data_IF_627312714162
#
_entry.id   IF_627312714162
#
_cell.length_a   1.000
_cell.length_b   1.000
_cell.length_c   1.000
_cell.angle_alpha   90.00
_cell.angle_beta   90.00
_cell.angle_gamma   90.00
#
_symmetry.space_group_name_H-M   'P 1'
#
loop_
_entity.id
_entity.type
_entity.pdbx_description
1 polymer ?
#
# COMPACT_ATOMS: atom_id res chain seq x y z
N UNK A 1 7.52 -34.22 -18.29
CA UNK A 1 6.49 -33.17 -18.26
C UNK A 1 7.65 -31.88 -18.00
N UNK A 2 7.43 -30.52 -18.66
CA UNK A 2 8.14 -29.38 -18.64
C UNK A 2 9.13 -29.59 -19.63
N UNK A 3 9.50 -30.59 -20.30
CA UNK A 3 10.98 -30.63 -21.21
C UNK A 3 10.07 -30.41 -22.76
N UNK A 4 9.85 -29.37 -23.01
CA UNK A 4 9.28 -28.59 -23.99
C UNK A 4 9.86 -27.36 -24.79
N UNK A 5 9.91 -26.51 -25.71
CA UNK A 5 10.25 -25.25 -25.77
C UNK A 5 9.55 -24.59 -25.11
N UNK A 6 8.88 -24.37 -24.77
CA UNK A 6 8.04 -23.57 -23.68
C UNK A 6 8.26 -23.94 -22.53
N UNK A 7 8.06 -25.10 -22.05
CA UNK A 7 8.77 -25.45 -20.40
C UNK A 7 9.98 -25.20 -20.67
N UNK A 8 10.89 -24.89 -21.21
CA UNK A 8 12.33 -24.56 -21.12
C UNK A 8 12.46 -22.85 -21.21
N UNK A 9 11.32 -21.86 -20.91
CA UNK A 9 11.56 -20.68 -20.92
C UNK A 9 11.41 -20.71 -19.75
N UNK A 10 11.92 -19.32 -19.30
CA UNK A 10 11.62 -18.33 -18.23
C UNK A 10 10.36 -18.68 -17.21
N UNK A 11 9.91 -19.52 -16.25
CA UNK A 11 8.82 -19.90 -15.90
C UNK A 11 8.19 -21.29 -16.19
N UNK A 12 8.55 -21.48 -16.83
CA UNK A 12 8.37 -23.11 -17.21
C UNK A 12 9.23 -24.29 -16.16
N UNK A 13 8.37 -25.12 -15.90
CA UNK A 13 8.97 -26.49 -15.50
C UNK A 13 10.39 -26.96 -15.51
N UNK A 14 10.73 -26.80 -16.96
CA UNK A 14 11.81 -27.65 -17.56
C UNK A 14 13.04 -26.62 -17.12
N UNK A 15 12.78 -25.30 -17.23
CA UNK A 15 13.43 -23.93 -16.75
C UNK A 15 14.04 -24.51 -15.13
N UNK A 16 12.86 -24.23 -14.69
CA UNK A 16 13.27 -24.04 -13.09
C UNK A 16 13.66 -26.03 -12.55
N UNK A 17 14.13 -26.38 -12.94
CA UNK A 17 14.71 -28.14 -12.64
C UNK A 17 15.89 -27.75 -13.37
N UNK A 18 16.08 -27.20 -14.17
CA UNK A 18 18.34 -26.58 -15.00
C UNK A 18 18.43 -25.50 -13.15
N UNK A 19 17.92 -24.56 -13.22
CA UNK A 19 17.95 -23.67 -12.00
C UNK A 19 18.31 -24.57 -10.45
N UNK A 20 17.38 -25.06 -10.24
CA UNK A 20 17.33 -26.00 -8.75
C UNK A 20 18.46 -27.02 -9.30
N UNK A 21 18.76 -27.53 -9.84
CA UNK A 21 20.09 -28.34 -10.17
C UNK A 21 21.80 -28.14 -10.24
N UNK A 22 21.53 -26.55 -10.67
CA UNK A 22 22.79 -25.59 -10.48
C UNK A 22 22.86 -24.95 -9.02
N UNK A 23 21.38 -24.47 -8.55
CA UNK A 23 21.46 -24.56 -6.64
C UNK A 23 22.58 -25.65 -6.31
N UNK A 24 22.53 -27.06 -6.72
CA UNK A 24 22.85 -27.93 -5.88
C UNK A 24 24.07 -27.65 -6.17
N UNK A 25 24.77 -27.91 -7.68
CA UNK A 25 26.09 -27.34 -8.16
C UNK A 25 26.86 -26.56 -7.10
N UNK A 26 26.13 -25.67 -7.06
CA UNK A 26 26.36 -24.37 -5.94
C UNK A 26 26.64 -24.23 -4.37
N UNK A 27 26.12 -25.93 -3.48
CA UNK A 27 26.18 -26.08 -2.90
C UNK A 27 24.89 -25.85 -2.08
N UNK A 28 24.01 -25.32 -2.21
CA UNK A 28 22.09 -25.51 -2.22
C UNK A 28 22.09 -26.60 -2.05
N UNK A 29 21.26 -26.88 -0.43
CA UNK A 29 20.44 -28.17 -0.45
C UNK A 29 18.99 -28.04 -0.47
N UNK A 30 18.05 -28.87 -0.16
CA UNK A 30 16.80 -28.89 -0.07
C UNK A 30 16.03 -28.41 1.51
N UNK A 31 15.25 -27.93 1.65
CA UNK A 31 15.05 -27.64 2.80
C UNK A 31 14.25 -28.67 3.76
N UNK A 32 13.95 -29.53 3.05
CA UNK A 32 13.53 -30.60 3.53
C UNK A 32 14.20 -31.76 3.74
N UNK A 33 15.07 -32.05 3.72
CA UNK A 33 16.47 -33.08 3.96
C UNK A 33 18.06 -32.59 4.43
N UNK A 34 18.46 -33.45 4.58
CA UNK A 34 19.98 -33.22 5.55
C UNK A 34 20.89 -33.79 4.38
N UNK A 35 20.92 -33.47 2.97
CA UNK A 35 21.65 -33.77 2.39
C UNK A 35 23.07 -32.97 2.17
N UNK A 36 24.08 -33.71 2.69
CA UNK A 36 25.65 -33.83 3.03
C UNK A 36 25.63 -32.90 4.53
N UNK A 37 25.78 -31.66 4.96
CA UNK A 37 26.57 -31.04 5.32
C UNK A 37 24.69 -30.16 5.72
N UNK A 38 24.23 -30.33 5.29
CA UNK A 38 22.51 -29.00 5.20
C UNK A 38 22.05 -29.66 6.73
N UNK A 39 21.24 -27.91 7.05
CA UNK A 39 20.44 -28.82 8.30
C UNK A 39 18.71 -28.47 7.25
N UNK A 40 18.24 -29.00 8.16
CA UNK A 40 16.48 -29.40 7.74
C UNK A 40 15.68 -27.69 8.24
N UNK A 41 15.35 -27.24 7.35
CA UNK A 41 14.68 -26.00 7.69
C UNK A 41 13.36 -25.75 8.67
N UNK A 42 13.49 -25.16 9.01
CA UNK A 42 12.31 -25.04 11.05
C UNK A 42 10.99 -24.86 10.12
N UNK A 43 10.48 -26.38 10.96
CA UNK A 43 8.74 -26.64 10.34
C UNK A 43 8.63 -27.63 9.18
N UNK A 44 10.10 -28.14 8.61
CA UNK A 44 9.85 -28.90 7.64
C UNK A 44 10.07 -30.11 8.16
N UNK A 45 9.15 -31.16 7.87
CA UNK A 45 9.51 -32.87 8.28
C UNK A 45 9.31 -33.66 7.45
N UNK A 46 8.75 -32.94 6.42
CA UNK A 46 8.81 -33.67 4.67
C UNK A 46 8.63 -32.68 3.71
N UNK A 47 9.05 -33.27 2.24
CA UNK A 47 8.60 -32.68 1.50
C UNK A 47 7.85 -31.98 0.37
N UNK A 48 7.01 -32.01 1.54
CA UNK A 48 5.43 -31.59 1.27
C UNK A 48 5.22 -30.20 2.29
N UNK A 49 6.26 -30.09 3.32
CA UNK A 49 5.26 -29.19 4.38
C UNK A 49 6.11 -27.90 3.93
N UNK A 50 5.30 -26.82 4.22
CA UNK A 50 5.39 -25.48 3.76
C UNK A 50 6.43 -24.76 4.68
N UNK A 51 6.34 -25.50 5.68
CA UNK A 51 7.72 -24.99 7.10
C UNK A 51 7.10 -23.78 7.96
N UNK A 52 7.85 -23.12 8.75
CA UNK A 52 7.24 -21.95 9.57
C UNK A 52 7.04 -21.25 8.64
N UNK A 53 5.78 -19.83 8.91
CA UNK A 53 5.71 -19.06 8.30
C UNK A 53 5.77 -19.38 6.39
N UNK A 54 5.55 -20.30 6.00
CA UNK A 54 5.31 -20.57 4.26
C UNK A 54 6.47 -20.71 4.11
N UNK A 55 7.81 -21.04 4.51
CA UNK A 55 9.54 -20.20 3.67
C UNK A 55 9.67 -21.86 3.13
N UNK A 56 8.91 -22.72 2.89
CA UNK A 56 9.51 -24.17 2.30
C UNK A 56 8.19 -24.10 1.22
N UNK A 57 8.67 -22.70 0.48
CA UNK A 57 8.08 -22.55 -1.65
C UNK A 57 8.62 -22.30 -2.11
N UNK A 58 8.58 -22.51 -3.60
CA UNK A 58 9.20 -22.63 -4.73
C UNK A 58 9.24 -20.80 -4.38
N UNK A 59 8.78 -20.51 -4.41
CA UNK A 59 8.46 -18.44 -4.64
C UNK A 59 9.42 -18.06 -3.55
N UNK A 60 9.64 -18.42 -2.52
CA UNK A 60 10.60 -18.51 -1.49
C UNK A 60 12.17 -18.83 -1.68
N UNK A 61 12.15 -20.03 -1.75
CA UNK A 61 13.53 -21.40 -2.62
C UNK A 61 12.76 -21.82 -3.85
N UNK A 62 13.88 -21.55 -4.75
CA UNK A 62 14.16 -22.81 -5.54
C UNK A 62 14.33 -24.60 -5.23
N UNK A 63 14.96 -24.27 -4.30
CA UNK A 63 15.39 -25.74 -3.51
C UNK A 63 14.02 -26.37 -2.88
N UNK A 64 13.17 -26.04 -2.59
CA UNK A 64 11.66 -26.50 -2.37
C UNK A 64 11.12 -27.56 -3.40
N UNK A 65 10.48 -28.76 -3.03
CA UNK A 65 9.76 -29.16 -4.04
C UNK A 65 8.64 -28.60 -3.89
N UNK A 66 7.34 -27.59 -2.74
CA UNK A 66 6.43 -26.76 -3.30
C UNK A 66 6.87 -26.11 -4.28
N UNK A 67 6.33 -26.41 -5.88
CA UNK A 67 6.65 -25.58 -7.16
C UNK A 67 6.04 -24.77 -6.89
N UNK A 68 6.11 -23.00 -7.21
CA UNK A 68 5.63 -22.39 -7.44
C UNK A 68 5.13 -21.74 -6.00
N UNK A 69 3.72 -21.35 -5.62
CA UNK A 69 3.15 -20.77 -4.49
C UNK A 69 2.04 -21.72 -4.39
N UNK A 70 2.20 -22.47 -3.80
CA UNK A 70 0.88 -23.48 -3.50
C UNK A 70 0.05 -22.61 -2.48
N UNK A 71 0.32 -21.72 -1.04
CA UNK A 71 -0.45 -21.09 -0.64
C UNK A 71 -1.04 -19.95 -1.52
N UNK A 72 -1.11 -19.91 -2.68
CA UNK A 72 -1.73 -18.76 -3.72
C UNK A 72 -3.00 -19.11 -3.40
N UNK A 73 -3.65 -17.52 -3.32
CA UNK A 73 -4.93 -17.27 -3.51
C UNK A 73 -6.03 -17.99 -4.65
N UNK A 74 -5.13 -18.55 -5.96
CA UNK A 74 -5.55 -18.99 -7.16
C UNK A 74 -4.81 -20.31 -7.30
N UNK A 75 -4.17 -20.85 -5.73
CA UNK A 75 -3.46 -22.34 -6.35
C UNK A 75 -2.24 -22.29 -7.35
N UNK A 76 -1.58 -23.74 -7.42
CA UNK A 76 -0.91 -24.07 -7.88
C UNK A 76 -1.09 -23.30 -9.65
N UNK A 77 0.12 -23.43 -10.50
CA UNK A 77 0.11 -23.14 -12.47
C UNK A 77 -0.52 -24.58 -12.96
N UNK A 78 -1.66 -24.48 -13.55
CA UNK A 78 -1.86 -25.69 -14.18
C UNK A 78 -1.19 -26.28 -15.28
N UNK A 79 -0.36 -25.66 -15.08
CA UNK A 79 0.79 -26.62 -16.63
C UNK A 79 1.71 -26.17 -16.61
N UNK A 80 3.01 -26.86 -17.82
CA UNK A 80 4.31 -26.79 -17.70
C UNK A 80 4.98 -25.77 -17.58
N UNK A 81 4.38 -25.00 -18.58
CA UNK A 81 4.98 -23.95 -19.37
C UNK A 81 5.08 -22.41 -18.77
N UNK A 82 4.47 -21.98 -17.57
CA UNK A 82 4.78 -20.66 -16.87
C UNK A 82 4.16 -20.60 -15.44
N UNK A 83 4.44 -19.41 -14.31
CA UNK A 83 4.20 -19.94 -13.12
C UNK A 83 5.39 -20.74 -12.29
N UNK A 84 5.82 -21.17 -12.68
CA UNK A 84 7.38 -21.61 -12.00
C UNK A 84 8.32 -20.31 -12.03
N UNK A 85 9.61 -20.66 -11.08
CA UNK A 85 10.63 -19.71 -11.00
C UNK A 85 11.27 -19.50 -12.25
N UNK A 86 11.70 -18.34 -12.45
CA UNK A 86 12.60 -18.04 -13.26
C UNK A 86 14.54 -17.80 -12.77
N UNK A 87 14.50 -17.53 -11.55
CA UNK A 87 15.75 -17.26 -10.81
C UNK A 87 16.10 -17.77 -9.36
N UNK A 88 17.43 -17.81 -8.90
CA UNK A 88 17.44 -18.06 -7.50
C UNK A 88 15.97 -16.72 -6.65
N UNK A 89 15.59 -17.72 -5.93
CA UNK A 89 14.49 -16.74 -4.82
C UNK A 89 15.48 -16.02 -3.70
N UNK A 90 14.79 -15.64 -2.50
CA UNK A 90 15.42 -14.68 -1.37
C UNK A 90 16.03 -15.25 -0.83
N UNK A 91 15.87 -17.00 -0.38
CA UNK A 91 16.54 -17.27 0.98
C UNK A 91 17.90 -17.98 0.18
N UNK A 92 17.39 -18.36 -0.89
CA UNK A 92 18.90 -18.87 -2.51
C UNK A 92 19.74 -17.70 -2.71
N UNK A 93 19.67 -16.69 -2.67
CA UNK A 93 20.40 -15.55 -2.76
C UNK A 93 21.12 -15.34 -1.44
N UNK A 94 20.16 -15.11 -0.07
CA UNK A 94 21.27 -15.01 0.81
C UNK A 94 22.35 -16.25 1.10
N UNK A 95 21.80 -17.48 0.70
CA UNK A 95 22.67 -18.36 1.23
C UNK A 95 23.37 -18.40 -0.08
N UNK A 96 23.75 -18.38 -0.97
CA UNK A 96 24.71 -17.73 -2.18
C UNK A 96 25.34 -16.91 -1.92
N UNK A 97 24.80 -15.73 -1.09
CA UNK A 97 25.41 -14.69 -0.89
C UNK A 97 26.60 -14.97 0.48
N UNK A 98 26.11 -15.52 1.56
CA UNK A 98 26.38 -16.21 2.47
C UNK A 98 28.02 -17.03 2.24
N UNK A 99 28.02 -17.96 1.39
CA UNK A 99 29.52 -18.58 0.96
C UNK A 99 29.77 -17.68 -0.28
N UNK A 100 29.65 -17.35 -1.13
CA UNK A 100 30.35 -16.25 -2.10
C UNK A 100 30.50 -15.04 -2.09
N UNK A 101 30.32 -14.07 -1.02
CA UNK A 101 29.86 -12.58 -1.39
C UNK A 101 28.89 -12.41 -2.16
N UNK A 102 27.80 -11.33 -1.85
CA UNK A 102 27.31 -10.55 -2.43
C UNK A 102 27.65 -9.82 -3.70
N UNK A 103 27.03 -9.97 -4.70
CA UNK A 103 27.47 -9.16 -6.13
C UNK A 103 26.97 -7.73 -5.80
N UNK A 104 27.43 -6.55 -5.95
CA UNK A 104 27.60 -5.53 -5.10
C UNK A 104 27.28 -4.36 -6.67
N UNK A 105 27.33 -5.25 -7.86
CA UNK A 105 27.41 -4.20 -9.12
C UNK A 105 26.33 -4.90 -9.89
N UNK A 106 25.44 -4.95 -9.41
CA UNK A 106 24.27 -5.95 -10.64
C UNK A 106 23.00 -4.71 -10.06
N UNK A 107 22.38 -4.27 -11.60
CA UNK A 107 21.33 -3.03 -11.42
C UNK A 107 21.38 -2.11 -10.35
N UNK A 108 22.97 -1.59 -10.46
CA UNK A 108 23.41 -0.53 -9.57
C UNK A 108 22.50 1.06 -9.89
N UNK A 109 21.95 1.30 -11.26
CA UNK A 109 21.35 2.32 -11.37
C UNK A 109 19.51 1.66 -11.89
N UNK A 110 19.30 2.62 -11.94
CA UNK A 110 17.45 3.04 -11.60
C UNK A 110 16.44 1.87 -12.49
N UNK A 111 15.87 0.84 -12.18
CA UNK A 111 15.60 -0.15 -12.89
C UNK A 111 14.25 -0.53 -13.14
N UNK A 112 13.10 -0.54 -13.73
CA UNK A 112 11.77 -0.76 -13.35
C UNK A 112 11.11 -2.23 -13.65
N UNK A 113 10.95 -2.73 -12.75
CA UNK A 113 10.64 -4.09 -12.47
C UNK A 113 9.05 -4.13 -12.73
N UNK A 114 9.05 -5.19 -13.62
CA UNK A 114 7.31 -4.93 -14.57
C UNK A 114 6.34 -6.02 -13.87
N UNK A 115 5.86 -5.70 -13.51
CA UNK A 115 4.60 -7.20 -13.08
C UNK A 115 4.35 -7.84 -14.24
N UNK A 116 4.14 -9.02 -14.35
CA UNK A 116 3.35 -10.08 -15.74
C UNK A 116 2.01 -10.18 -15.35
N UNK A 117 0.79 -9.48 -16.47
CA UNK A 117 -0.40 -9.41 -16.29
C UNK A 117 -0.95 -10.63 -17.22
N UNK A 118 -0.48 -11.91 -17.79
CA UNK A 118 -1.14 -12.98 -18.15
C UNK A 118 -0.41 -13.92 -18.00
N UNK A 119 -0.69 -15.24 -18.04
CA UNK A 119 -0.52 -16.44 -17.36
C UNK A 119 -0.24 -17.21 -19.11
N UNK A 120 0.51 -16.84 -19.70
CA UNK A 120 2.01 -17.21 -20.43
C UNK A 120 3.45 -17.91 -20.69
N UNK A 121 3.65 -18.23 -21.44
CA UNK A 121 4.89 -19.01 -21.62
C UNK A 121 6.01 -17.72 -21.55
N UNK A 122 6.75 -17.49 -20.53
CA UNK A 122 7.43 -16.24 -19.59
C UNK A 122 6.97 -15.13 -19.00
N UNK A 123 5.98 -16.11 -18.19
CA UNK A 123 4.93 -15.65 -16.68
C UNK A 123 5.69 -16.65 -15.55
N UNK A 124 6.64 -16.05 -14.93
CA UNK A 124 7.48 -16.35 -13.56
C UNK A 124 7.29 -15.92 -12.15
N UNK A 125 8.06 -16.55 -11.46
CA UNK A 125 8.34 -16.07 -9.85
C UNK A 125 9.91 -15.58 -10.09
N UNK A 126 9.95 -14.26 -9.31
CA UNK A 126 11.65 -14.69 -9.27
C UNK A 126 12.09 -13.45 -7.89
N UNK A 127 13.16 -13.15 -7.75
CA UNK A 127 13.37 -12.28 -6.58
C UNK A 127 14.57 -11.22 -7.29
N UNK A 128 13.79 -10.40 -6.72
CA UNK A 128 14.66 -8.87 -7.02
C UNK A 128 15.85 -8.78 -6.16
N UNK A 129 16.80 -8.55 -6.61
CA UNK A 129 18.59 -8.47 -6.36
C UNK A 129 18.69 -7.13 -6.22
N UNK A 130 18.79 -6.31 -6.48
CA UNK A 130 19.42 -4.64 -6.72
C UNK A 130 20.47 -4.02 -5.53
N UNK A 131 21.24 -3.44 -5.96
CA UNK A 131 21.88 -2.77 -5.26
C UNK A 131 23.03 -0.99 -5.20
N UNK A 132 21.52 -0.61 -6.41
CA UNK A 132 21.56 1.15 -6.20
C UNK A 132 20.83 1.19 -6.97
N UNK A 133 20.38 2.68 -7.19
CA UNK A 133 19.31 3.47 -8.05
C UNK A 133 18.90 4.12 -7.30
N UNK A 134 17.35 4.08 -7.95
CA UNK A 134 15.74 5.04 -7.83
C UNK A 134 15.10 3.54 -8.63
N UNK A 135 14.35 2.71 -7.87
CA UNK A 135 13.98 1.50 -8.43
C UNK A 135 12.52 1.46 -8.58
N UNK A 136 11.55 0.64 -9.56
CA UNK A 136 10.27 0.83 -9.30
C UNK A 136 9.55 -0.40 -9.87
N UNK A 137 8.68 -0.51 -8.65
CA UNK A 137 7.67 -2.00 -9.39
C UNK A 137 6.66 -1.18 -10.14
N UNK A 138 5.95 -1.69 -11.43
CA UNK A 138 5.21 -0.91 -12.58
C UNK A 138 4.11 -2.01 -12.95
N UNK A 139 3.23 -1.42 -12.58
CA UNK A 139 2.00 -2.36 -13.03
C UNK A 139 1.45 -1.55 -13.86
N UNK A 140 1.23 -0.36 -14.26
CA UNK A 140 0.22 0.42 -15.12
C UNK A 140 -0.41 -0.12 -16.14
N UNK A 141 -0.64 -0.66 -16.80
CA UNK A 141 -1.06 -1.56 -17.86
C UNK A 141 -2.27 -2.94 -17.07
N UNK A 142 -1.89 -3.34 -15.96
CA UNK A 142 -3.28 -3.65 -14.70
C UNK A 142 -4.17 -3.42 -15.43
N UNK A 143 -5.23 -4.19 -15.32
CA UNK A 143 -6.36 -4.25 -15.37
C UNK A 143 -7.62 -5.07 -14.25
N UNK A 144 -6.54 -5.37 -13.44
CA UNK A 144 -6.91 -6.43 -12.64
C UNK A 144 -6.32 -6.23 -11.53
N UNK A 145 -6.52 -6.05 -10.39
CA UNK A 145 -6.31 -5.75 -8.53
C UNK A 145 -5.24 -6.50 -8.71
N UNK A 146 -3.81 -5.72 -8.06
CA UNK A 146 -2.45 -5.61 -7.95
C UNK A 146 -2.19 -5.62 -6.25
N UNK A 147 -1.31 -6.53 -6.04
CA UNK A 147 -0.61 -6.58 -4.82
C UNK A 147 1.09 -5.99 -5.45
N UNK A 148 1.28 -5.11 -4.55
CA UNK A 148 3.02 -4.38 -4.77
C UNK A 148 3.10 -4.56 -3.29
N UNK A 149 3.87 -5.07 -2.86
CA UNK A 149 5.14 -5.18 -1.28
C UNK A 149 6.31 -4.92 -1.64
N UNK A 150 7.31 -3.60 -1.34
CA UNK A 150 8.41 -3.50 -1.29
C UNK A 150 9.25 -3.49 -0.69
N UNK A 151 8.73 -3.98 0.19
CA UNK A 151 9.79 -4.38 1.81
C UNK A 151 10.44 -5.80 1.11
N UNK A 152 11.93 -6.11 1.75
CA UNK A 152 12.83 -7.01 1.39
C UNK A 152 12.71 -7.90 2.20
N UNK A 153 13.09 -9.24 2.22
CA UNK A 153 12.73 -10.41 2.77
C UNK A 153 13.89 -10.11 3.77
N UNK A 154 13.18 -10.82 5.19
CA UNK A 154 14.16 -10.48 6.52
C UNK A 154 14.86 -11.52 6.95
N UNK A 155 14.67 -12.86 6.00
CA UNK A 155 15.87 -14.18 5.85
C UNK A 155 15.33 -14.75 7.69
N UNK A 156 14.63 -13.93 8.14
CA UNK A 156 14.38 -14.57 9.64
C UNK A 156 12.85 -15.70 9.43
N UNK A 157 12.48 -16.75 10.43
CA UNK A 157 11.49 -17.62 10.32
C UNK A 157 10.12 -16.69 11.14
N UNK A 158 9.79 -15.95 9.94
CA UNK A 158 8.58 -15.07 10.28
C UNK A 158 7.61 -14.75 8.87
N UNK A 159 6.92 -14.31 9.09
CA UNK A 159 5.63 -13.48 7.80
C UNK A 159 6.84 -12.26 7.49
N UNK A 160 7.31 -12.42 6.03
CA UNK A 160 8.39 -11.56 5.10
C UNK A 160 9.84 -12.56 5.01
N UNK A 161 9.89 -13.55 5.32
CA UNK A 161 10.99 -14.31 6.00
C UNK A 161 11.60 -14.10 4.20
N UNK A 162 10.98 -15.10 3.20
CA UNK A 162 11.38 -14.89 2.00
C UNK A 162 11.05 -13.64 1.31
N UNK A 163 10.48 -12.64 2.09
CA UNK A 163 9.99 -11.47 1.23
C UNK A 163 8.68 -11.46 0.90
N UNK A 164 8.17 -10.60 0.52
CA UNK A 164 6.84 -10.36 0.58
C UNK A 164 6.50 -10.16 -1.34
N UNK A 165 5.68 -11.03 -1.88
CA UNK A 165 4.68 -10.99 -3.20
C UNK A 165 4.40 -9.79 -3.60
N UNK A 166 4.96 -9.64 -4.53
CA UNK A 166 4.07 -8.33 -5.55
C UNK A 166 3.83 -9.32 -6.75
N UNK A 167 2.60 -9.25 -7.01
CA UNK A 167 1.60 -10.14 -8.18
C UNK A 167 0.57 -9.15 -8.78
N UNK A 168 -0.09 -9.58 -9.89
CA UNK A 168 -1.18 -9.17 -10.41
C UNK A 168 -1.95 -10.67 -10.41
N UNK A 169 -3.65 -10.33 -9.56
CA UNK A 169 -4.78 -11.51 -9.59
C UNK A 169 -4.74 -11.99 -10.41
N UNK A 170 -4.52 -13.77 -10.09
CA UNK A 170 -4.90 -14.76 -10.77
C UNK A 170 -3.57 -14.99 -12.09
N UNK A 171 -3.07 -14.32 -11.74
CA UNK A 171 -1.64 -14.38 -12.24
C UNK A 171 -0.33 -15.07 -11.54
N UNK A 172 -0.08 -16.03 -12.27
CA UNK A 172 1.41 -17.36 -11.19
C UNK A 172 2.80 -16.23 -11.27
N UNK A 173 2.95 -15.48 -11.36
CA UNK A 173 3.89 -14.76 -11.89
C UNK A 173 4.27 -13.38 -10.95
N UNK A 174 5.27 -12.80 -10.71
CA UNK A 174 5.70 -11.24 -9.97
C UNK A 174 6.89 -12.02 -9.46
N UNK A 175 7.46 -11.07 -8.02
CA UNK A 175 8.15 -10.95 -7.43
C UNK A 175 8.26 -10.80 -6.17
N UNK A 176 9.41 -11.38 -5.31
CA UNK A 176 9.80 -10.55 -4.10
C UNK A 176 10.87 -9.87 -3.78
N UNK A 177 11.36 -9.10 -3.04
CA UNK A 177 12.43 -8.42 -2.90
C UNK A 177 13.21 -9.08 -1.93
N UNK A 178 15.07 -9.42 -2.46
CA UNK A 178 15.88 -10.36 -1.51
C UNK A 178 16.01 -9.24 -0.02
N UNK A 179 16.87 -9.47 0.31
CA UNK A 179 16.83 -9.12 1.99
C UNK A 179 18.33 -8.06 1.06
N UNK A 180 18.29 -6.90 2.10
CA UNK A 180 18.91 -5.99 1.76
C UNK A 180 18.96 -5.11 0.19
N UNK A 181 18.11 -5.56 -0.34
CA UNK A 181 17.21 -4.73 -1.62
C UNK A 181 16.56 -3.39 -1.11
N UNK A 182 16.58 -2.02 -1.94
CA UNK A 182 15.75 -1.04 -1.53
C UNK A 182 15.19 -0.47 -2.96
N UNK A 183 13.97 -0.63 -2.55
CA UNK A 183 12.98 -0.10 -3.55
C UNK A 183 12.42 0.83 -2.95
N UNK A 184 12.27 2.01 -4.08
CA UNK A 184 11.45 3.21 -3.56
C UNK A 184 10.41 3.38 -4.14
N UNK A 185 9.88 2.76 -5.68
CA UNK A 185 8.49 3.49 -5.76
C UNK A 185 7.54 2.62 -6.66
N UNK A 186 6.62 2.43 -6.39
CA UNK A 186 5.87 1.80 -7.06
C UNK A 186 4.25 2.10 -7.68
N UNK A 187 4.00 1.84 -8.92
CA UNK A 187 3.20 2.34 -9.64
C UNK A 187 1.96 1.06 -10.18
N UNK A 188 0.50 1.06 -9.37
CA UNK A 188 0.16 0.06 -10.04
C UNK A 188 -0.81 -0.12 -11.35
N UNK A 189 -2.49 -0.59 -11.49
CA UNK A 189 -2.71 -0.32 -12.42
C UNK A 189 -4.14 0.41 -12.72
N UNK A 190 -5.27 -0.28 -13.01
CA UNK A 190 -6.56 0.27 -12.46
C UNK A 190 -7.51 -0.71 -12.21
N UNK A 191 -7.29 -1.55 -11.76
CA UNK A 191 -7.79 -2.15 -10.15
C UNK A 191 -8.16 -1.52 -9.12
N UNK A 192 -8.96 -2.71 -8.30
CA UNK A 192 -8.55 -2.12 -7.07
C UNK A 192 -7.13 -2.92 -6.09
N UNK A 193 -6.10 -2.01 -6.48
CA UNK A 193 -4.58 -2.17 -5.74
C UNK A 193 -4.73 -2.07 -4.24
N UNK A 194 -3.65 -2.94 -3.65
CA UNK A 194 -2.80 -2.76 -2.88
C UNK A 194 -1.01 -3.00 -2.89
N UNK A 195 -1.03 -0.94 -2.65
CA UNK A 195 0.81 -0.94 -2.60
C UNK A 195 0.76 -0.64 -0.80
N UNK A 196 2.22 -1.29 -0.75
CA UNK A 196 3.24 -1.30 0.40
C UNK A 196 4.46 -0.61 0.64
N UNK A 197 4.57 0.18 0.91
CA UNK A 197 6.05 0.63 0.60
C UNK A 197 6.94 -0.01 1.67
N UNK A 198 7.77 0.85 2.27
CA UNK A 198 9.29 0.00 2.66
C UNK A 198 9.56 1.14 4.08
N UNK A 199 10.71 1.19 4.14
CA UNK A 199 11.29 1.86 5.59
C UNK A 199 12.65 3.12 4.64
N UNK A 200 11.92 3.15 3.60
CA UNK A 200 12.61 4.47 2.65
C UNK A 200 11.33 5.71 2.33
N UNK A 201 11.79 6.90 1.76
CA UNK A 201 10.80 7.83 1.36
C UNK A 201 10.31 7.49 -0.18
N UNK A 202 9.52 6.42 -0.07
CA UNK A 202 8.40 6.08 -0.92
C UNK A 202 7.77 7.05 -2.15
N UNK A 203 7.53 6.78 -3.11
CA UNK A 203 6.37 7.59 -4.16
C UNK A 203 5.88 5.98 -4.71
N UNK A 204 4.26 6.06 -4.31
CA UNK A 204 3.31 5.11 -4.51
C UNK A 204 2.14 5.47 -5.21
N UNK A 205 1.93 4.89 -6.43
CA UNK A 205 0.71 6.02 -7.10
C UNK A 205 -0.21 4.72 -7.80
N UNK A 206 -1.20 4.66 -6.83
CA UNK A 206 -2.74 3.64 -7.28
C UNK A 206 -3.32 3.78 -8.64
N UNK A 207 -3.47 5.33 -8.94
CA UNK A 207 -3.78 5.72 -10.28
C UNK A 207 -5.38 5.55 -10.33
N UNK A 208 -6.17 4.55 -10.21
CA UNK A 208 -7.65 4.50 -10.80
C UNK A 208 -7.96 3.06 -10.31
N UNK A 209 -9.50 2.80 -9.54
CA UNK A 209 -9.85 1.83 -8.90
C UNK A 209 -9.39 2.07 -7.50
N UNK A 210 -10.43 1.28 -6.53
CA UNK A 210 -10.88 1.82 -4.81
C UNK A 210 -9.38 1.43 -4.14
N UNK A 211 -7.87 2.14 -4.33
CA UNK A 211 -7.01 1.48 -4.08
C UNK A 211 -6.30 1.79 -2.44
N UNK A 212 -5.78 0.74 -1.49
CA UNK A 212 -5.44 1.33 -0.01
C UNK A 212 -3.45 0.97 -0.40
N UNK A 213 -3.10 2.46 0.31
CA UNK A 213 -1.60 2.48 0.03
C UNK A 213 -0.96 2.68 1.31
N UNK A 214 -0.30 2.09 1.52
CA UNK A 214 0.46 1.98 3.22
C UNK A 214 2.00 2.38 2.38
N UNK A 215 2.31 4.17 3.00
CA UNK A 215 3.34 4.54 3.14
C UNK A 215 4.71 3.53 4.19
N UNK A 216 4.38 3.70 5.00
CA UNK A 216 5.31 2.58 6.31
C UNK A 216 6.09 3.84 7.04
N UNK A 217 7.51 3.18 6.84
CA UNK A 217 8.20 4.68 7.73
C UNK A 217 9.09 5.33 6.39
N UNK A 218 9.01 6.63 6.81
CA UNK A 218 9.83 7.22 5.75
C UNK A 218 9.34 8.92 5.99
N UNK A 219 9.77 9.77 4.83
CA UNK A 219 9.48 10.78 4.40
C UNK A 219 8.65 10.76 2.53
N UNK A 220 7.01 9.93 2.54
CA UNK A 220 6.21 9.20 1.80
C UNK A 220 5.58 10.22 0.76
N UNK A 221 5.28 9.94 -0.55
CA UNK A 221 4.00 10.43 -1.50
C UNK A 221 3.39 9.48 -1.73
N UNK A 222 2.18 9.23 -1.48
CA UNK A 222 0.77 8.59 -2.00
C UNK A 222 0.03 8.79 -2.72
N UNK A 223 0.03 8.67 -3.68
CA UNK A 223 -0.86 9.15 -4.89
C UNK A 223 -2.24 8.49 -4.78
N UNK A 224 -3.49 8.40 -4.45
CA UNK A 224 -4.93 7.25 -4.70
C UNK A 224 -4.88 7.20 -6.03
N UNK A 225 -5.69 8.30 -6.54
CA UNK A 225 -5.96 8.56 -8.00
C UNK A 225 -6.92 8.73 -8.32
N UNK A 226 -8.17 8.04 -8.89
CA UNK A 226 -9.40 7.88 -9.03
C UNK A 226 -10.31 7.00 -8.17
N UNK A 227 -11.39 7.51 -7.69
CA UNK A 227 -12.43 6.71 -6.85
C UNK A 227 -11.66 7.23 -5.40
N UNK A 228 -12.44 6.23 -4.83
CA UNK A 228 -12.53 5.91 -3.44
C UNK A 228 -11.39 5.21 -2.59
N UNK A 229 -9.97 6.08 -2.55
CA UNK A 229 -9.14 5.60 -2.11
C UNK A 229 -8.95 5.59 -0.68
N UNK A 230 -8.14 4.64 -0.27
CA UNK A 230 -7.71 4.87 1.64
C UNK A 230 -5.82 4.87 1.57
N UNK A 231 -5.64 6.47 2.01
CA UNK A 231 -4.04 6.41 2.42
C UNK A 231 -3.96 6.45 3.32
N UNK A 232 -2.86 5.56 4.29
CA UNK A 232 -2.06 5.36 4.94
C UNK A 232 -0.36 5.98 5.22
N UNK A 233 0.18 7.64 5.39
CA UNK A 233 1.37 7.28 5.77
C UNK A 233 2.19 6.89 6.20
N UNK A 234 2.03 6.74 7.70
CA UNK A 234 2.76 5.87 8.80
C UNK A 234 3.80 6.86 9.47
N UNK A 235 4.81 6.55 10.20
CA UNK A 235 5.92 7.23 10.69
C UNK A 235 6.68 8.00 9.55
N UNK A 236 6.97 9.86 9.57
CA UNK A 236 7.17 10.31 8.73
C UNK A 236 6.59 12.19 8.45
N UNK A 237 7.07 12.49 7.47
CA UNK A 237 6.37 13.40 6.75
C UNK A 237 5.97 13.59 5.57
N UNK A 238 4.55 12.74 5.73
CA UNK A 238 4.21 12.03 4.45
C UNK A 238 3.31 13.54 3.48
N UNK A 239 3.21 12.78 2.15
CA UNK A 239 2.25 13.84 1.68
C UNK A 239 1.52 12.80 0.94
N UNK A 240 0.10 13.09 1.58
CA UNK A 240 -0.99 12.14 0.62
C UNK A 240 -1.79 13.20 -0.41
N UNK A 241 -2.49 12.60 -1.27
CA UNK A 241 -2.67 12.89 -2.24
C UNK A 241 -4.20 11.22 -2.49
N UNK A 242 -4.87 11.74 -2.23
CA UNK A 242 -6.44 11.01 -2.43
C UNK A 242 -6.84 11.50 -3.84
N UNK A 243 -7.35 12.56 -4.25
CA UNK A 243 -7.35 12.64 -6.08
C UNK A 243 -8.54 12.83 -6.22
N UNK A 244 -9.61 12.11 -6.95
CA UNK A 244 -10.90 12.14 -7.20
C UNK A 244 -11.58 10.99 -6.64
N UNK A 245 -12.61 11.62 -5.46
CA UNK A 245 -13.53 9.97 -4.86
C UNK A 245 -13.60 10.76 -3.33
N UNK A 246 -14.29 10.38 -2.47
CA UNK A 246 -14.24 10.49 -1.43
C UNK A 246 -13.76 9.10 -0.54
N UNK A 247 -12.18 10.15 -0.31
CA UNK A 247 -10.57 9.74 0.00
C UNK A 247 -10.60 9.47 1.70
N UNK A 248 -10.36 8.31 1.92
CA UNK A 248 -10.06 7.97 3.49
C UNK A 248 -8.66 8.02 3.43
N UNK A 249 -8.09 9.04 4.68
CA UNK A 249 -7.06 9.38 5.05
C UNK A 249 -6.64 8.85 6.94
N UNK A 250 -5.99 7.40 7.04
CA UNK A 250 -6.08 7.13 8.59
C UNK A 250 -4.34 6.98 9.26
N UNK A 251 -4.92 7.66 10.54
CA UNK A 251 -3.77 8.23 11.20
C UNK A 251 -3.52 7.72 12.76
N UNK A 252 -2.55 6.59 12.87
CA UNK A 252 -2.32 5.59 14.13
C UNK A 252 -1.70 7.14 15.05
N UNK A 253 -1.54 6.63 16.08
CA UNK A 253 -0.75 7.30 17.07
C UNK A 253 0.94 7.26 17.04
N UNK A 254 1.53 8.36 16.84
CA UNK A 254 2.86 8.59 16.53
C UNK A 254 3.20 8.94 14.81
N UNK A 255 2.28 8.32 13.98
CA UNK A 255 2.38 8.30 12.64
C UNK A 255 2.96 9.60 12.05
N UNK A 256 1.64 11.06 12.58
CA UNK A 256 2.25 12.36 11.93
C UNK A 256 2.58 12.79 13.39
N UNK A 257 4.15 13.73 13.76
CA UNK A 257 4.45 14.19 15.07
C UNK A 257 4.19 15.64 14.48
N UNK A 258 4.06 16.63 15.71
CA UNK A 258 3.89 18.08 15.44
C UNK A 258 5.29 18.81 14.51
N UNK A 259 6.68 17.74 14.49
CA UNK A 259 7.97 18.42 13.82
C UNK A 259 8.27 17.49 12.42
N UNK A 260 7.22 16.53 12.18
CA UNK A 260 7.00 15.85 10.63
C UNK A 260 5.27 15.72 10.88
N UNK A 261 5.23 17.11 10.47
CA UNK A 261 3.82 16.52 10.38
C UNK A 261 3.40 16.22 8.99
N UNK A 262 2.40 15.42 8.79
CA UNK A 262 1.55 15.18 7.90
C UNK A 262 1.05 16.10 6.58
N UNK A 263 0.83 15.84 5.67
CA UNK A 263 0.70 17.12 4.57
C UNK A 263 -0.79 16.21 4.06
N UNK A 264 -1.84 16.69 3.85
CA UNK A 264 -3.24 16.19 3.19
C UNK A 264 -3.30 17.18 1.88
N UNK A 265 -3.13 16.59 0.65
CA UNK A 265 -3.40 18.05 -0.72
C UNK A 265 -5.01 17.34 -1.15
N UNK A 266 -5.76 18.63 -1.00
CA UNK A 266 -6.52 18.85 -1.78
C UNK A 266 -7.82 17.83 -1.02
N UNK A 267 -8.20 18.33 0.11
CA UNK A 267 -8.55 17.39 0.66
C UNK A 267 -10.43 17.94 0.61
N UNK A 268 -11.58 17.59 0.32
CA UNK A 268 -12.64 17.53 -0.14
C UNK A 268 -13.83 17.42 0.52
N UNK A 269 -14.86 17.89 0.62
CA UNK A 269 -16.18 17.25 0.73
C UNK A 269 -16.31 16.17 0.38
N UNK A 270 -16.82 15.20 1.33
CA UNK A 270 -16.77 13.94 1.20
C UNK A 270 -15.35 12.21 1.54
N UNK A 271 -14.31 13.67 1.68
CA UNK A 271 -12.71 12.67 2.16
C UNK A 271 -13.14 13.17 3.87
N UNK A 272 -12.25 12.01 4.47
CA UNK A 272 -12.65 12.04 5.74
C UNK A 272 -10.90 11.42 6.43
N UNK A 273 -10.61 12.29 7.40
CA UNK A 273 -9.62 11.54 7.99
C UNK A 273 -9.87 10.94 9.57
N UNK A 274 -9.27 9.70 9.31
CA UNK A 274 -9.82 8.83 10.66
C UNK A 274 -8.42 8.79 11.74
N UNK A 275 -9.04 9.61 12.69
CA UNK A 275 -7.92 9.58 14.20
C UNK A 275 -8.74 8.48 15.19
N UNK A 276 -9.46 7.89 14.69
CA UNK A 276 -9.78 7.15 16.21
C UNK A 276 -11.19 7.60 16.70
N UNK A 277 -11.73 7.19 18.32
CA UNK A 277 -12.48 7.99 18.92
C UNK A 277 -12.06 9.47 19.71
N UNK A 278 -12.47 10.38 19.18
CA UNK A 278 -11.42 11.89 19.94
C UNK A 278 -12.87 12.38 19.85
N UNK A 279 -12.69 13.43 21.07
CA UNK A 279 -13.44 14.90 20.99
C UNK A 279 -12.70 16.03 20.31
N UNK A 280 -13.70 16.37 19.00
CA UNK A 280 -13.70 17.90 18.47
C UNK A 280 -13.86 19.03 19.40
N UNK A 281 -13.09 19.79 19.13
CA UNK A 281 -13.40 21.07 20.28
C UNK A 281 -13.35 22.34 19.50
N UNK A 282 -13.65 22.41 18.20
CA UNK A 282 -13.12 23.24 16.93
C UNK A 282 -12.00 23.96 17.31
N UNK A 283 -11.73 25.25 17.72
CA UNK A 283 -10.51 26.08 17.72
C UNK A 283 -9.81 26.14 19.16
N UNK A 284 -10.32 25.61 20.02
CA UNK A 284 -10.47 25.86 21.45
C UNK A 284 -8.98 25.55 21.74
N UNK A 285 -8.50 25.73 22.62
CA UNK A 285 -7.29 25.28 23.67
C UNK A 285 -7.53 24.22 24.33
N UNK A 286 -6.81 23.06 24.27
CA UNK A 286 -6.64 21.43 24.97
C UNK A 286 -6.86 21.67 26.70
N UNK A 287 -8.14 20.96 26.93
CA UNK A 287 -8.61 21.23 28.76
C UNK A 287 -7.40 20.27 29.40
N UNK A 288 -6.41 19.16 28.46
CA UNK A 288 -5.94 18.43 29.41
C UNK A 288 -6.41 17.38 30.46
N UNK A 289 -8.13 16.94 29.73
CA UNK A 289 -9.01 16.25 30.42
C UNK A 289 -8.65 14.89 30.49
N UNK A 290 -7.61 14.94 29.93
CA UNK A 290 -7.39 12.71 29.70
C UNK A 290 -7.92 12.00 29.25
N UNK A 291 -8.82 13.05 27.92
CA UNK A 291 -9.33 12.00 26.17
C UNK A 291 -8.77 12.68 24.89
N UNK A 292 -8.81 12.30 24.00
CA UNK A 292 -7.87 12.85 22.61
C UNK A 292 -9.26 14.13 22.59
N UNK A 293 -8.27 15.23 22.56
CA UNK A 293 -9.03 16.23 21.79
C UNK A 293 -8.37 17.18 20.51
N UNK A 294 -9.31 17.15 19.66
CA UNK A 294 -9.09 17.48 17.95
C UNK A 294 -9.62 19.09 18.00
N UNK A 295 -8.59 19.65 17.59
CA UNK A 295 -8.47 20.92 17.45
C UNK A 295 -8.57 21.70 15.73
N UNK A 296 -9.41 22.09 15.03
CA UNK A 296 -9.26 22.62 13.23
C UNK A 296 -8.77 24.54 13.60
N UNK A 297 -7.05 24.76 13.24
CA UNK A 297 -7.22 26.13 13.28
C UNK A 297 -6.64 26.29 12.07
N UNK A 298 -7.37 27.05 11.37
CA UNK A 298 -7.36 27.88 10.59
C UNK A 298 -6.40 29.30 10.31
N UNK A 299 -5.27 29.28 9.26
CA UNK A 299 -4.31 30.10 9.19
C UNK A 299 -4.11 30.58 8.10
N UNK A 300 -3.96 31.72 7.55
CA UNK A 300 -3.58 32.35 6.34
C UNK A 300 -4.08 31.52 5.46
N UNK A 301 -5.60 30.71 4.93
CA UNK A 301 -6.06 29.92 4.20
C UNK A 301 -5.71 28.82 3.62
N UNK A 302 -5.08 28.10 4.70
CA UNK A 302 -5.36 26.88 5.34
C UNK A 302 -5.57 26.59 6.55
N UNK A 303 -6.07 25.15 6.67
CA UNK A 303 -6.62 24.26 7.84
C UNK A 303 -5.34 23.54 8.64
N UNK A 304 -4.86 23.38 9.74
CA UNK A 304 -4.09 22.72 10.19
C UNK A 304 -5.25 21.51 11.61
N UNK A 305 -5.42 20.49 11.79
CA UNK A 305 -5.65 19.90 12.61
C UNK A 305 -4.66 19.71 13.87
N UNK A 306 -4.38 20.33 15.23
CA UNK A 306 -3.86 20.07 16.57
C UNK A 306 -4.38 18.79 16.85
N UNK A 307 -3.88 17.95 17.61
CA UNK A 307 -3.95 16.86 18.05
C UNK A 307 -3.39 16.32 19.39
N UNK A 308 -4.08 16.40 20.99
CA UNK A 308 -3.93 16.06 21.90
C UNK A 308 -4.52 14.30 21.71
N UNK A 309 -3.23 13.28 21.82
CA UNK A 309 -3.50 12.36 22.06
C UNK A 309 -3.87 11.77 23.15
N UNK A 310 -2.71 12.07 24.26
CA UNK A 310 -2.98 11.52 25.54
C UNK A 310 -3.44 12.20 26.54
N UNK A 311 -4.01 13.59 26.26
CA UNK A 311 -4.98 14.30 27.01
C UNK A 311 -4.47 15.11 27.97
N UNK A 312 -3.34 15.63 27.77
CA UNK A 312 -2.55 15.78 28.93
C UNK A 312 -2.60 17.64 28.81
N UNK A 313 -3.25 18.24 27.85
CA UNK A 313 -3.42 19.55 27.10
C UNK A 313 -2.54 19.78 26.30
N UNK A 314 -1.70 19.44 25.77
CA UNK A 314 -0.55 19.54 24.95
C UNK A 314 -0.52 19.11 23.28
N UNK A 315 0.45 19.52 22.81
CA UNK A 315 -0.15 19.11 21.11
C UNK A 315 0.67 17.38 21.01
N UNK A 316 0.66 16.84 20.48
CA UNK A 316 1.46 15.56 20.30
C UNK A 316 1.74 15.51 18.59
N UNK A 317 0.97 15.53 18.20
CA UNK A 317 0.17 15.36 16.76
C UNK A 317 -0.54 16.94 16.11
N UNK A 318 0.46 16.41 14.33
CA UNK A 318 -0.08 17.98 13.71
C UNK A 318 -0.79 17.59 12.34
N UNK A 319 -1.86 17.57 11.76
CA UNK A 319 -2.00 17.48 10.28
C UNK A 319 -2.33 18.36 9.60
N UNK A 320 -1.76 18.82 8.38
CA UNK A 320 -1.83 19.72 7.52
C UNK A 320 -2.61 19.72 6.34
N UNK A 321 -3.77 20.61 6.13
CA UNK A 321 -4.61 20.38 4.67
C UNK A 321 -4.01 21.42 4.16
N UNK A 322 -3.67 20.97 2.68
CA UNK A 322 -3.21 21.86 1.75
C UNK A 322 -4.75 22.25 0.51
N UNK A 323 -4.71 23.24 -0.37
CA UNK A 323 -5.59 23.42 -0.68
C UNK A 323 -7.17 23.02 -0.75
N UNK A 324 -7.64 23.44 0.81
CA UNK A 324 -9.16 23.55 0.38
C UNK A 324 -9.76 24.33 -0.09
N UNK A 325 -10.86 24.69 -0.73
CA UNK A 325 -12.18 25.23 -1.44
C UNK A 325 -12.29 26.28 0.20
N UNK A 326 -12.67 26.94 -0.51
CA UNK A 326 -13.45 28.34 0.41
C UNK A 326 -14.56 28.16 0.85
N UNK A 327 -14.80 28.53 1.95
CA UNK A 327 -16.18 28.12 2.35
C UNK A 327 -16.92 26.66 2.80
N UNK A 328 -15.80 26.47 2.95
CA UNK A 328 -15.68 24.62 4.00
C UNK A 328 -15.53 24.94 5.24
N UNK A 329 -16.34 24.55 6.33
CA UNK A 329 -15.93 24.27 7.89
C UNK A 329 -15.13 22.78 8.31
N UNK A 330 -14.73 22.60 9.07
CA UNK A 330 -14.01 21.41 9.45
C UNK A 330 -14.77 20.51 10.64
N UNK A 331 -15.55 19.89 10.58
CA UNK A 331 -16.51 18.89 11.13
C UNK A 331 -15.82 17.31 11.70
N UNK A 332 -16.82 16.88 12.56
CA UNK A 332 -16.29 15.32 13.50
C UNK A 332 -17.87 14.99 13.63
N UNK A 333 -17.67 13.47 13.49
CA UNK A 333 -18.85 13.00 14.07
C UNK A 333 -18.49 11.80 15.39
N UNK A 334 -17.15 12.66 15.78
CA UNK A 334 -16.14 11.69 17.18
C UNK A 334 -15.72 10.58 16.83
N UNK A 335 -15.23 9.78 15.50
CA UNK A 335 -14.51 9.14 14.85
C UNK A 335 -13.87 9.83 13.88
N UNK A 336 -14.23 10.27 13.04
CA UNK A 336 -13.73 10.37 11.73
C UNK A 336 -13.96 11.73 11.65
N UNK A 337 -12.85 12.87 10.97
CA UNK A 337 -13.12 14.46 10.98
C UNK A 337 -12.92 14.52 9.03
N UNK A 338 -14.18 15.33 9.04
CA UNK A 338 -14.31 15.66 7.76
C UNK A 338 -14.74 17.45 6.98
N UNK A 339 -15.29 17.38 5.88
CA UNK A 339 -15.22 18.55 5.70
C UNK A 339 -16.95 18.97 5.32
N UNK A 340 -17.15 20.44 6.01
CA UNK A 340 -19.25 20.67 5.42
C UNK A 340 -18.99 22.00 5.00
N UNK A 341 -20.10 22.21 4.30
CA UNK A 341 -20.35 23.58 3.28
C UNK A 341 -20.56 24.44 4.38
N UNK A 342 -19.95 25.31 4.78
CA UNK A 342 -20.80 27.04 5.87
C UNK A 342 -21.63 27.46 5.17
N UNK A 343 -22.58 27.39 5.35
CA UNK A 343 -23.97 27.58 5.46
C UNK A 343 -24.11 28.46 6.01
N UNK A 344 -23.73 29.74 5.45
CA UNK A 344 -24.17 30.95 6.35
C UNK A 344 -25.04 31.54 7.24
N UNK A 345 -25.15 31.99 8.01
CA UNK A 345 -26.63 31.75 8.37
C UNK A 345 -26.61 33.23 8.31
N UNK A 346 -27.34 33.84 7.45
CA UNK A 346 -27.60 34.94 7.20
C UNK A 346 -28.78 34.92 6.72
N UNK A 347 -29.61 35.09 7.70
CA UNK A 347 -30.74 36.25 8.00
C UNK A 347 -30.97 36.63 9.42
N UNK A 348 -30.29 36.73 10.93
CA UNK A 348 -30.92 37.81 11.61
C UNK A 348 -30.99 38.95 11.03
N UNK A 349 -32.75 38.89 10.57
CA UNK A 349 -33.18 40.41 10.44
C UNK A 349 -33.17 41.08 11.83
N UNK A 350 -32.01 41.72 12.80
CA UNK A 350 -32.90 42.77 13.52
C UNK A 350 -33.35 43.60 13.10
N UNK A 351 -34.38 43.48 13.11
CA UNK A 351 -35.34 44.98 12.70
C UNK A 351 -35.52 45.65 14.04
N UNK A 352 -35.00 47.44 14.53
CA UNK A 352 -35.65 47.95 15.26
C UNK A 352 -36.79 48.44 15.28
N UNK A 353 -37.67 48.11 15.81
CA UNK A 353 -38.51 48.91 15.83
C UNK A 353 -39.89 48.78 14.84
N UNK A 354 -41.32 47.81 14.76
CA UNK A 354 -42.45 48.36 13.97
C UNK A 354 -43.76 47.76 14.94
N UNK A 355 -44.23 48.46 15.05
CA UNK A 355 -45.64 48.67 14.75
C UNK A 355 -46.14 48.25 13.58
N UNK A 356 -46.23 47.19 12.80
CA UNK A 356 -46.96 46.85 11.94
C UNK A 356 -46.88 45.64 11.47
N UNK A 357 -48.23 45.02 11.71
CA UNK A 357 -48.57 43.31 11.36
C UNK A 357 -49.04 43.88 10.25
N UNK A 358 -48.64 43.21 9.02
CA UNK A 358 -49.15 43.01 7.64
C UNK A 358 -49.24 41.52 7.61
N UNK A 359 -50.37 40.82 8.02
CA UNK A 359 -50.36 39.63 7.26
C UNK A 359 -50.03 38.81 5.76
N UNK A 360 -48.46 38.50 5.53
CA UNK A 360 -48.36 37.75 3.96
C UNK A 360 -48.64 36.34 4.11
N UNK A 361 -49.60 36.33 3.14
CA UNK A 361 -50.18 34.93 3.00
C UNK A 361 -49.52 34.14 2.43
N UNK A 362 -49.32 32.88 3.18
CA UNK A 362 -48.29 31.71 2.07
C UNK A 362 -49.30 31.47 1.04
N UNK A 363 -49.31 31.07 -0.34
CA UNK A 363 -49.45 30.47 -1.13
C UNK A 363 -49.00 29.54 -2.24
N UNK A 364 -48.91 28.63 -1.82
CA UNK A 364 -49.24 27.10 -2.75
C UNK A 364 -48.11 27.74 -3.73
N UNK A 365 -47.39 25.60 -3.49
CA UNK A 365 -46.25 24.95 -4.38
C UNK A 365 -47.08 24.30 -5.61
N UNK A 366 -46.35 25.00 -6.73
CA UNK A 366 -46.69 24.91 -7.90
C UNK A 366 -45.49 24.07 -8.73
N UNK A 367 -45.77 22.59 -8.51
CA UNK A 367 -44.84 21.87 -10.19
C UNK A 367 -45.27 22.06 -11.11
N UNK A 368 -44.76 22.65 -12.22
CA UNK A 368 -45.46 22.76 -13.75
C UNK A 368 -43.72 21.76 -14.42
N UNK A 369 -44.35 20.33 -15.00
CA UNK A 369 -44.03 19.62 -16.17
C UNK A 369 -43.61 19.89 -17.19
N UNK A 370 -42.50 19.15 -17.76
CA UNK A 370 -41.98 18.90 -19.36
C UNK A 370 -42.74 19.07 -20.63
N UNK A 371 -41.90 19.95 -20.86
CA UNK A 371 -42.64 19.43 -22.55
C UNK A 371 -41.61 19.05 -23.47
N UNK A 372 -42.23 17.42 -24.08
CA UNK A 372 -41.07 16.81 -25.07
C UNK A 372 -41.48 17.49 -26.30
N UNK A 373 -39.94 17.73 -26.92
CA UNK A 373 -40.05 18.07 -28.09
C UNK A 373 -40.46 16.81 -29.78
N UNK A 374 -40.82 17.44 -30.23
CA UNK A 374 -41.45 16.57 -31.67
C UNK A 374 -41.13 15.33 -32.23
#
# INVERSE_FOLDING_TARGET
YGWTVNGLKQGGYGWITLIHEFGHGLGLAHPHDDGGTSTIMAGVSNSGDTGLHGLNQGVYTTMSYIDGWEESPYGTPTGANFGYQATAMALDIAMLQEKYGANVTNNDGNTVYRLPLANESGTYWSSIWDVGGTDTVHAAQATVDVVIDLRPASIQYEVGGGGFLSYAYGIHGGFSVANGVEIENATSGAGDDELTGNHLNNRLSGRAGIDILYGLDGDDRLYGGSEDDTLIGGPGADKLYGGSGDNRYEFAEGDSLRTSADMIYGFNVGDVISLGAHTFIGDSAFSGGGATEVRAIYNNGRYRLDIDRDGDGTLDERIWLQQIAEGLDVTSDGTDIGLEVTVASTFQRESPDATDVEQMQITDFGFNEWTMIS
#
